data_IF_320404794832
#
_entry.id   IF_320404794832
#
_cell.length_a   1.000
_cell.length_b   1.000
_cell.length_c   1.000
_cell.angle_alpha   90.00
_cell.angle_beta   90.00
_cell.angle_gamma   90.00
#
_symmetry.space_group_name_H-M   'P 1'
#
loop_
_entity.id
_entity.type
_entity.pdbx_description
1 polymer ?
#
# COMPACT_ATOMS: atom_id res chain seq x y z
N UNK A 1 -24.43 -7.53 -49.24
CA UNK A 1 -24.33 -7.64 -47.82
C UNK A 1 -23.57 -8.04 -46.93
N UNK A 2 -23.40 -6.11 -46.34
CA UNK A 2 -21.76 -6.07 -45.40
C UNK A 2 -22.00 -5.46 -44.07
N UNK A 3 -21.21 -6.77 -43.34
CA UNK A 3 -21.05 -6.64 -41.89
C UNK A 3 -21.24 -5.11 -41.17
N UNK A 4 -22.02 -5.27 -39.94
CA UNK A 4 -22.21 -3.45 -39.11
C UNK A 4 -20.78 -3.67 -38.22
N UNK A 5 -20.01 -2.59 -38.47
CA UNK A 5 -18.61 -2.19 -37.84
C UNK A 5 -19.39 -1.08 -36.80
N UNK A 6 -19.46 -1.36 -35.59
CA UNK A 6 -19.98 -0.51 -34.55
C UNK A 6 -19.05 0.30 -34.46
N UNK A 7 -19.55 1.82 -34.80
CA UNK A 7 -18.59 3.32 -34.73
C UNK A 7 -18.86 3.21 -33.44
N UNK A 8 -17.94 3.71 -32.21
CA UNK A 8 -17.73 4.25 -31.51
C UNK A 8 -17.19 6.01 -30.94
N UNK A 9 -18.21 6.47 -31.34
CA UNK A 9 -18.43 7.95 -31.18
C UNK A 9 -17.61 8.58 -30.22
N UNK A 10 -16.43 8.99 -30.33
CA UNK A 10 -15.48 10.37 -29.37
C UNK A 10 -16.19 11.11 -29.38
N UNK A 11 -17.15 11.35 -28.24
CA UNK A 11 -17.68 13.06 -27.83
C UNK A 11 -16.61 13.33 -26.70
N UNK A 12 -15.82 14.38 -27.57
CA UNK A 12 -15.01 15.78 -26.73
C UNK A 12 -16.11 16.14 -25.83
N UNK A 13 -14.98 15.90 -24.63
CA UNK A 13 -15.74 16.83 -23.14
C UNK A 13 -14.63 17.61 -23.44
N UNK A 14 -15.07 19.04 -23.65
CA UNK A 14 -14.15 19.98 -23.50
C UNK A 14 -15.09 20.54 -22.00
N UNK A 15 -14.11 21.04 -21.30
CA UNK A 15 -13.99 22.26 -19.90
C UNK A 15 -14.59 21.60 -18.40
N UNK A 16 -13.74 21.13 -17.75
CA UNK A 16 -13.47 21.07 -16.75
C UNK A 16 -12.09 20.58 -16.03
N UNK A 17 -10.90 20.82 -16.38
CA UNK A 17 -9.62 20.24 -15.73
C UNK A 17 -9.11 21.56 -14.70
N UNK A 18 -9.73 22.50 -13.90
CA UNK A 18 -9.03 23.49 -13.47
C UNK A 18 -9.44 24.08 -12.24
N UNK A 19 -10.24 22.86 -11.35
CA UNK A 19 -10.47 22.92 -9.67
C UNK A 19 -9.95 22.08 -8.84
N UNK A 20 -8.81 20.98 -8.71
CA UNK A 20 -8.24 20.19 -8.38
C UNK A 20 -6.52 20.47 -7.98
N UNK A 21 -6.44 21.56 -7.89
CA UNK A 21 -4.67 21.91 -7.77
C UNK A 21 -4.61 22.79 -6.87
N UNK A 22 -5.10 22.96 -5.70
CA UNK A 22 -5.37 24.08 -4.92
C UNK A 22 -5.66 23.77 -3.37
N UNK A 23 -5.31 22.71 -2.83
CA UNK A 23 -5.36 22.35 -1.36
C UNK A 23 -4.36 22.09 -0.39
N UNK A 24 -3.15 22.90 -0.83
CA UNK A 24 -1.55 22.92 -0.40
C UNK A 24 -0.94 24.06 -0.14
N UNK A 25 -1.47 25.32 -1.14
CA UNK A 25 -0.66 26.68 -0.82
C UNK A 25 -1.34 27.60 -0.76
N UNK A 26 -1.62 28.14 0.25
CA UNK A 26 -2.22 29.79 0.64
C UNK A 26 -0.80 30.10 1.84
N UNK A 27 0.24 30.43 0.72
CA UNK A 27 1.45 31.12 1.39
C UNK A 27 0.77 32.31 1.62
N UNK A 28 0.53 33.10 3.02
CA UNK A 28 1.39 34.03 3.13
C UNK A 28 2.45 35.04 2.38
N UNK A 29 2.45 36.14 1.58
CA UNK A 29 3.65 36.44 1.26
C UNK A 29 4.22 37.29 2.46
N UNK A 30 5.52 36.70 3.43
CA UNK A 30 6.46 37.68 3.90
C UNK A 30 7.22 36.66 4.86
N UNK A 31 6.92 35.61 5.34
CA UNK A 31 7.59 34.62 6.39
C UNK A 31 9.24 33.87 5.17
N UNK A 32 10.11 34.97 5.78
CA UNK A 32 11.72 34.42 5.31
C UNK A 32 11.89 33.12 6.23
N UNK A 33 11.78 31.46 5.28
CA UNK A 33 11.55 30.67 6.12
C UNK A 33 13.20 30.50 6.39
N UNK A 34 13.66 30.97 7.52
CA UNK A 34 14.48 30.02 8.12
C UNK A 34 13.84 28.55 8.32
N UNK A 35 14.79 27.93 7.88
CA UNK A 35 14.69 26.51 7.58
C UNK A 35 15.37 26.05 8.98
N UNK A 36 14.96 26.48 10.43
CA UNK A 36 14.97 25.42 11.38
C UNK A 36 14.17 24.29 11.04
N UNK A 37 15.15 23.36 10.71
CA UNK A 37 14.71 21.68 11.00
C UNK A 37 14.23 21.74 12.61
N UNK A 38 13.28 22.10 12.69
CA UNK A 38 12.50 21.53 14.02
C UNK A 38 12.64 20.15 14.10
N UNK A 39 12.83 19.97 15.37
CA UNK A 39 13.85 18.03 15.52
C UNK A 39 12.64 17.60 15.28
N UNK A 40 12.99 16.05 14.49
CA UNK A 40 12.13 15.32 13.93
C UNK A 40 10.66 14.89 15.07
N UNK A 41 11.85 14.61 15.94
CA UNK A 41 10.67 14.11 17.33
C UNK A 41 9.09 15.21 17.60
N UNK A 42 9.74 16.36 17.97
CA UNK A 42 8.85 17.53 18.14
C UNK A 42 7.65 17.46 17.15
N UNK A 43 8.23 17.33 15.87
CA UNK A 43 7.10 17.31 14.59
C UNK A 43 6.25 16.11 14.81
N UNK A 44 7.12 14.97 14.98
CA UNK A 44 5.99 13.66 15.11
C UNK A 44 5.15 14.11 16.60
N UNK A 45 5.52 14.67 17.42
CA UNK A 45 4.77 14.47 18.71
C UNK A 45 3.84 15.61 18.35
N UNK A 46 3.98 16.60 17.67
CA UNK A 46 2.66 17.99 17.65
C UNK A 46 1.77 17.30 16.30
N UNK A 47 2.36 16.07 15.45
CA UNK A 47 1.33 15.42 14.45
C UNK A 47 0.72 14.47 15.31
N UNK A 48 0.72 13.59 15.90
CA UNK A 48 0.27 12.62 16.72
C UNK A 48 -0.85 13.10 18.02
N UNK A 49 -0.49 14.98 18.72
CA UNK A 49 -1.95 15.35 19.53
C UNK A 49 -2.45 15.84 18.57
N UNK A 50 -2.29 16.59 17.34
CA UNK A 50 -3.50 16.73 16.42
C UNK A 50 -4.02 16.02 15.79
N UNK A 51 -3.45 14.72 15.39
CA UNK A 51 -4.33 13.83 14.86
C UNK A 51 -5.22 12.88 16.40
N UNK A 52 -4.72 12.45 17.46
CA UNK A 52 -5.53 12.35 18.82
C UNK A 52 -6.76 13.42 18.79
N UNK A 53 -6.61 14.73 19.24
CA UNK A 53 -7.46 15.78 18.98
C UNK A 53 -8.55 15.88 17.51
N UNK A 54 -8.20 15.39 16.49
CA UNK A 54 -9.14 15.34 15.22
C UNK A 54 -9.08 14.44 14.30
N UNK A 55 -9.25 13.34 15.09
CA UNK A 55 -8.83 12.33 14.24
C UNK A 55 -11.02 11.95 13.91
N UNK A 56 -11.61 12.37 14.68
CA UNK A 56 -13.25 12.36 13.81
C UNK A 56 -13.49 12.90 12.92
N UNK A 57 -13.23 14.18 12.98
CA UNK A 57 -13.05 15.42 12.12
C UNK A 57 -12.45 15.26 10.74
N UNK A 58 -11.74 14.45 10.95
CA UNK A 58 -11.07 13.66 9.55
C UNK A 58 -11.51 13.25 8.50
N UNK A 59 -12.18 14.14 7.64
CA UNK A 59 -12.90 13.08 6.45
C UNK A 59 -11.73 13.17 5.04
N UNK A 60 -11.61 11.90 4.88
CA UNK A 60 -10.86 12.20 3.88
C UNK A 60 -11.36 11.73 2.65
N UNK A 61 -11.41 12.25 1.70
CA UNK A 61 -12.15 11.95 0.29
C UNK A 61 -12.15 10.65 -0.37
N UNK A 62 -10.93 9.87 -0.04
CA UNK A 62 -11.21 8.89 -0.72
C UNK A 62 -11.47 7.74 0.41
N UNK A 63 -11.30 6.27 0.47
CA UNK A 63 -11.04 4.99 1.28
C UNK A 63 -9.29 5.55 1.77
N UNK A 64 -8.91 5.05 3.46
CA UNK A 64 -7.64 5.45 3.55
C UNK A 64 -7.06 4.29 2.78
N UNK A 65 -6.14 5.25 2.56
CA UNK A 65 -4.81 3.88 1.77
C UNK A 65 -4.59 2.82 2.50
N UNK A 66 -5.30 1.33 2.05
CA UNK A 66 -4.76 0.25 3.19
C UNK A 66 -3.18 0.29 3.43
N UNK A 67 -2.51 -0.05 4.48
CA UNK A 67 -1.03 -0.48 4.50
C UNK A 67 -0.69 -1.04 4.05
N UNK A 68 -1.21 -2.43 3.00
CA UNK A 68 -0.71 -3.14 1.71
C UNK A 68 -0.61 -2.35 0.24
N UNK A 69 -1.53 -1.42 0.42
CA UNK A 69 -1.00 -0.95 -1.25
C UNK A 69 0.55 -0.06 -0.60
N UNK A 70 0.52 1.06 0.39
CA UNK A 70 2.26 1.40 1.01
C UNK A 70 3.06 0.48 0.67
N UNK A 71 2.80 -0.53 1.41
CA UNK A 71 4.04 -1.63 1.56
C UNK A 71 4.57 -2.09 -0.07
N UNK A 72 2.95 -2.57 -0.59
CA UNK A 72 3.78 -2.98 -2.23
C UNK A 72 4.17 -2.25 -2.96
N UNK A 73 3.97 -1.20 -3.08
CA UNK A 73 4.11 0.47 -3.81
C UNK A 73 6.30 0.31 -3.50
N UNK A 74 6.38 0.43 -2.19
CA UNK A 74 7.67 0.46 -1.43
C UNK A 74 8.36 -0.59 -1.86
N UNK A 75 7.81 -2.05 -1.77
CA UNK A 75 8.44 -3.02 -2.47
C UNK A 75 9.08 -3.02 -4.13
N UNK A 76 7.84 -2.38 -4.62
CA UNK A 76 8.57 -2.48 -6.18
C UNK A 76 9.61 -1.39 -6.73
N UNK A 77 9.62 0.16 -5.86
CA UNK A 77 10.03 0.76 -5.78
C UNK A 77 11.47 0.86 -5.24
N UNK A 78 12.01 -0.03 -4.48
CA UNK A 78 13.23 -0.24 -3.77
C UNK A 78 13.36 0.48 -2.66
N UNK A 79 12.81 0.68 -1.67
CA UNK A 79 12.67 1.33 -0.67
C UNK A 79 12.91 1.03 0.30
N UNK A 80 13.92 0.33 0.84
CA UNK A 80 14.11 -0.86 1.55
C UNK A 80 14.32 -0.35 2.72
N UNK A 81 14.88 0.71 3.27
CA UNK A 81 14.56 1.85 4.48
C UNK A 81 12.98 2.08 4.98
N UNK A 82 12.39 2.44 4.15
CA UNK A 82 11.00 2.43 4.78
C UNK A 82 9.98 0.84 4.39
N UNK A 83 10.17 -0.01 3.69
CA UNK A 83 10.16 -0.99 4.09
C UNK A 83 10.04 -1.63 4.49
N UNK A 84 11.23 -1.43 5.10
CA UNK A 84 11.40 -2.54 6.70
C UNK A 84 11.24 -1.83 7.57
N UNK A 85 10.90 -0.35 7.81
CA UNK A 85 10.53 -0.14 9.18
C UNK A 85 9.00 -0.51 9.53
N UNK A 86 8.23 -0.31 8.05
CA UNK A 86 6.67 -0.59 8.07
C UNK A 86 6.55 -2.10 8.22
N UNK A 87 7.71 -2.98 7.76
CA UNK A 87 7.27 -4.89 8.54
C UNK A 87 7.63 -4.70 9.65
N UNK A 88 8.69 -4.28 9.97
CA UNK A 88 9.17 -4.30 11.62
C UNK A 88 8.21 -3.62 12.85
N UNK A 89 7.56 -2.63 12.30
CA UNK A 89 6.45 -2.04 12.86
C UNK A 89 5.10 -3.36 12.98
N UNK A 90 4.92 -3.71 11.51
CA UNK A 90 3.39 -4.59 11.61
C UNK A 90 4.35 -5.84 12.18
N UNK A 91 5.47 -6.18 12.61
CA UNK A 91 5.62 -7.45 13.37
C UNK A 91 5.63 -7.47 14.77
N UNK A 92 6.05 -6.05 14.64
CA UNK A 92 5.62 -5.83 16.39
C UNK A 92 4.45 -5.45 17.17
N UNK A 93 3.39 -4.89 16.17
CA UNK A 93 2.36 -4.30 16.65
C UNK A 93 1.07 -4.71 16.14
N UNK A 94 1.11 -5.42 14.78
CA UNK A 94 0.08 -6.08 14.22
C UNK A 94 -0.46 -7.26 14.49
N UNK A 95 0.05 -7.88 15.61
CA UNK A 95 -0.34 -9.31 16.00
C UNK A 95 -0.16 -10.46 14.79
N UNK A 96 1.08 -10.48 14.28
CA UNK A 96 1.46 -11.83 12.96
C UNK A 96 1.38 -12.89 14.15
N UNK A 97 0.65 -13.91 13.71
CA UNK A 97 0.09 -15.31 13.83
C UNK A 97 -0.03 -16.01 12.68
N UNK A 98 0.92 -17.34 13.53
CA UNK A 98 0.70 -18.47 12.61
C UNK A 98 -0.01 -19.05 12.85
N UNK A 99 -1.06 -19.89 12.06
CA UNK A 99 -1.96 -21.03 11.58
C UNK A 99 -1.57 -21.73 10.28
N UNK A 100 -2.00 -23.28 11.08
CA UNK A 100 -1.30 -24.39 9.71
C UNK A 100 -0.36 -23.89 8.80
N UNK A 101 0.98 -23.39 9.47
CA UNK A 101 2.27 -22.73 8.31
C UNK A 101 1.88 -21.60 8.08
N UNK A 102 1.01 -20.76 7.95
CA UNK A 102 0.70 -19.90 7.46
C UNK A 102 0.72 -18.79 8.52
N UNK A 103 1.63 -17.44 7.90
CA UNK A 103 1.54 -16.55 8.58
C UNK A 103 1.09 -15.37 8.25
N UNK A 104 -0.02 -14.84 8.65
CA UNK A 104 -0.99 -13.64 8.69
C UNK A 104 -1.52 -12.74 9.78
N UNK A 105 -1.61 -11.46 9.42
CA UNK A 105 -2.33 -10.75 10.22
C UNK A 105 -3.93 -10.37 10.60
N UNK A 106 -4.16 -10.97 11.66
CA UNK A 106 -5.53 -10.96 11.87
C UNK A 106 -6.65 -9.53 11.52
N UNK A 107 -7.53 -9.53 10.84
CA UNK A 107 -8.64 -8.60 10.74
C UNK A 107 -8.58 -8.03 11.98
N UNK A 108 -8.56 -6.61 12.01
CA UNK A 108 -8.66 -5.08 13.04
C UNK A 108 -9.30 -4.33 12.31
N UNK A 109 -10.70 -3.80 12.65
CA UNK A 109 -11.28 -2.45 11.90
C UNK A 109 -11.15 -1.33 12.19
N UNK A 110 -10.29 -1.34 13.69
CA UNK A 110 -9.81 0.12 14.31
C UNK A 110 -8.88 0.77 13.80
N UNK A 111 -8.72 2.01 13.01
CA UNK A 111 -8.05 2.67 12.56
C UNK A 111 -6.36 2.80 13.43
N UNK A 112 -6.82 3.46 14.37
CA UNK A 112 -5.93 3.37 15.69
C UNK A 112 -6.15 3.24 17.36
N UNK A 113 -5.10 3.01 18.03
CA UNK A 113 -5.09 2.82 19.64
C UNK A 113 -5.80 4.25 20.26
N UNK A 114 -5.11 4.20 21.25
CA UNK A 114 -5.26 5.31 22.34
C UNK A 114 -4.08 6.49 22.14
N UNK A 115 -3.14 5.61 22.02
CA UNK A 115 -1.84 6.09 21.61
C UNK A 115 -1.46 6.93 20.38
N UNK A 116 -2.35 6.33 19.50
CA UNK A 116 -2.84 6.73 17.89
C UNK A 116 -1.58 6.09 17.65
N UNK A 117 -0.96 4.90 17.49
CA UNK A 117 -0.32 3.57 16.51
C UNK A 117 -1.64 3.47 15.92
N UNK A 118 -0.95 3.33 14.65
CA UNK A 118 -1.99 2.69 13.66
C UNK A 118 -2.03 1.09 13.82
N UNK A 119 -3.51 0.90 13.90
CA UNK A 119 -3.90 -1.00 14.45
C UNK A 119 -4.97 -1.58 13.43
N UNK A 120 -5.25 -0.77 12.56
CA UNK A 120 -5.81 -1.70 11.25
C UNK A 120 -5.14 -2.19 10.66
N UNK A 121 -5.83 -3.20 10.50
CA UNK A 121 -5.49 -4.47 9.65
C UNK A 121 -6.60 -5.07 8.82
N UNK A 122 -7.29 -4.90 7.19
CA UNK A 122 -7.70 -5.33 6.27
C UNK A 122 -7.55 -6.76 5.92
N UNK A 123 -8.14 -7.50 5.52
CA UNK A 123 -7.84 -8.70 4.95
C UNK A 123 -7.24 -9.02 3.98
N UNK A 124 -7.17 -7.88 2.63
CA UNK A 124 -6.33 -8.06 1.46
C UNK A 124 -4.35 -7.60 2.08
N UNK A 125 -4.65 -6.92 3.05
CA UNK A 125 -3.05 -5.95 3.41
C UNK A 125 -2.76 -7.17 4.72
N UNK A 126 -3.71 -7.79 5.77
CA UNK A 126 -2.87 -8.87 6.24
C UNK A 126 -2.62 -10.33 5.51
N UNK A 127 -2.90 -10.86 4.60
CA UNK A 127 -3.01 -12.21 4.18
C UNK A 127 -2.17 -12.06 2.56
N UNK A 128 -2.36 -11.10 1.94
CA UNK A 128 -1.88 -10.88 0.66
C UNK A 128 -0.63 -9.67 0.34
N UNK A 129 -0.88 -8.00 0.95
CA UNK A 129 0.22 -7.40 0.36
C UNK A 129 1.51 -7.64 1.36
N UNK A 130 1.35 -7.35 2.48
CA UNK A 130 2.49 -8.08 3.71
C UNK A 130 3.34 -9.12 3.12
N UNK A 131 2.63 -10.06 2.84
CA UNK A 131 3.32 -11.17 2.02
C UNK A 131 3.96 -11.21 0.48
N UNK A 132 2.88 -10.31 -0.18
CA UNK A 132 3.76 -9.83 -1.80
C UNK A 132 4.66 -9.25 -1.30
N UNK A 133 4.94 -7.61 -0.39
CA UNK A 133 6.22 -7.32 -0.46
C UNK A 133 7.60 -8.02 -0.05
N UNK A 134 7.68 -8.79 1.30
CA UNK A 134 8.03 -9.68 1.88
C UNK A 134 9.18 -10.75 0.65
N UNK A 135 8.53 -11.28 -0.34
CA UNK A 135 8.66 -11.81 -1.89
C UNK A 135 9.40 -10.95 -2.78
N UNK A 136 8.52 -9.54 -2.46
CA UNK A 136 8.77 -8.71 -4.15
C UNK A 136 10.16 -8.58 -4.04
N UNK A 137 10.66 -8.05 -5.10
CA UNK A 137 12.12 -7.85 -5.95
C UNK A 137 12.06 -6.35 -6.38
N UNK A 138 12.92 -5.65 -6.33
CA UNK A 138 12.37 -4.19 -7.00
C UNK A 138 12.33 -4.28 -8.37
N UNK A 139 11.08 -3.52 -8.97
CA UNK A 139 11.08 -3.65 -10.21
C UNK A 139 9.97 -5.03 -10.47
N UNK A 140 9.69 -5.65 -9.65
CA UNK A 140 8.99 -6.73 -10.14
C UNK A 140 7.60 -7.17 -10.82
N UNK A 141 6.48 -6.35 -10.58
CA UNK A 141 5.87 -5.84 -11.97
C UNK A 141 6.30 -5.55 -13.09
N UNK A 142 7.44 -4.91 -13.53
CA UNK A 142 7.84 -4.05 -14.65
C UNK A 142 8.93 -5.53 -15.00
N UNK A 143 9.61 -6.22 -14.12
CA UNK A 143 10.01 -7.43 -15.10
C UNK A 143 9.39 -8.62 -15.51
N UNK A 144 8.09 -8.76 -14.87
CA UNK A 144 7.20 -9.57 -15.16
C UNK A 144 6.58 -9.40 -16.72
N UNK A 145 6.44 -7.86 -16.57
CA UNK A 145 5.95 -7.17 -18.66
C UNK A 145 6.92 -6.93 -19.29
N UNK A 146 8.14 -6.87 -18.83
CA UNK A 146 9.17 -6.58 -19.70
C UNK A 146 9.74 -7.66 -20.05
N UNK A 147 9.79 -8.68 -19.29
CA UNK A 147 10.72 -9.51 -19.73
C UNK A 147 9.57 -11.40 -18.75
N UNK A 148 8.70 -11.55 -19.86
CA UNK A 148 7.70 -12.65 -19.39
C UNK A 148 8.65 -13.82 -19.02
N UNK A 149 8.06 -15.14 -18.48
CA UNK A 149 8.58 -16.34 -18.03
C UNK A 149 8.37 -17.03 -19.56
N UNK A 150 9.15 -17.80 -20.19
CA UNK A 150 9.19 -18.76 -21.04
C UNK A 150 9.31 -20.37 -20.36
N UNK A 151 9.15 -20.84 -21.20
CA UNK A 151 9.35 -22.25 -21.27
C UNK A 151 10.82 -22.86 -20.94
N UNK A 152 11.67 -22.07 -21.52
CA UNK A 152 13.13 -22.80 -21.32
C UNK A 152 13.23 -21.89 -19.98
N UNK A 153 13.14 -20.83 -19.55
CA UNK A 153 13.37 -20.32 -18.44
C UNK A 153 12.83 -21.42 -16.91
N UNK A 154 11.25 -22.21 -17.25
CA UNK A 154 10.86 -22.31 -16.05
C UNK A 154 11.64 -23.84 -15.81
N UNK A 155 12.12 -24.61 -16.91
CA UNK A 155 12.68 -26.13 -16.87
C UNK A 155 13.90 -25.73 -15.82
N UNK A 156 14.69 -24.55 -16.03
CA UNK A 156 15.86 -24.15 -15.27
C UNK A 156 15.89 -23.53 -13.66
N UNK A 157 14.11 -23.09 -13.59
CA UNK A 157 14.09 -22.46 -12.01
C UNK A 157 13.83 -23.50 -11.38
N UNK A 158 14.12 -23.60 -9.82
CA UNK A 158 13.95 -23.88 -8.62
C UNK A 158 12.53 -23.94 -8.43
N UNK A 159 11.14 -25.35 -8.14
CA UNK A 159 10.34 -25.31 -8.25
C UNK A 159 9.90 -26.20 -6.70
N UNK A 160 8.65 -25.86 -6.60
CA UNK A 160 8.06 -26.74 -4.97
C UNK A 160 7.05 -27.62 -5.55
N UNK A 161 7.65 -29.29 -5.54
CA UNK A 161 6.55 -29.66 -5.87
C UNK A 161 5.68 -30.87 -4.61
N UNK A 162 4.76 -31.80 -4.84
CA UNK A 162 4.57 -32.87 -3.66
C UNK A 162 3.23 -31.40 -2.79
N UNK A 163 2.70 -30.45 -3.39
CA UNK A 163 1.74 -29.68 -3.37
C UNK A 163 0.54 -30.42 -3.58
N UNK A 164 -0.50 -30.65 -2.96
CA UNK A 164 -2.03 -31.12 -2.96
C UNK A 164 -3.22 -30.47 -2.50
N UNK A 165 -4.39 -30.60 -2.74
CA UNK A 165 -5.74 -30.13 -1.44
C UNK A 165 -5.41 -31.25 -0.64
N UNK A 166 -4.66 -32.24 -0.32
CA UNK A 166 -4.77 -33.04 0.77
C UNK A 166 -4.25 -32.76 2.05
N UNK A 167 -3.27 -31.98 1.88
CA UNK A 167 -2.52 -31.36 2.63
C UNK A 167 -3.27 -30.58 4.25
N UNK A 168 -4.39 -30.06 3.93
CA UNK A 168 -5.51 -29.77 4.67
C UNK A 168 -5.20 -27.76 4.57
N UNK A 169 -4.97 -27.66 3.01
CA UNK A 169 -4.46 -26.21 3.08
C UNK A 169 -5.99 -25.86 2.39
N UNK A 170 -6.73 -24.84 2.83
CA UNK A 170 -7.88 -24.94 2.75
C UNK A 170 -7.63 -22.88 1.55
N UNK A 171 -7.43 -23.34 0.42
CA UNK A 171 -6.96 -22.36 -0.52
C UNK A 171 -8.21 -21.15 -1.45
N UNK A 172 -9.31 -21.12 -0.81
CA UNK A 172 -10.58 -20.49 -1.46
C UNK A 172 -11.03 -19.84 -0.10
#
# INVERSE_FOLDING_TARGET
MPCQGIHYQYRRASRTAASYGRWCLSRSPGATRNHHIADSAEILQAAREFYKENRSTIKFPYNQPTLGYVIKWLSELGKTTELDGLLAYADKHLQPTWENGGLYYPRNDIATDEEGHWTHMDPFSGNSAIGYARLNVENGQKIMMHAPWTKETLVDRPFVDGLDLSQGMDCL
#
